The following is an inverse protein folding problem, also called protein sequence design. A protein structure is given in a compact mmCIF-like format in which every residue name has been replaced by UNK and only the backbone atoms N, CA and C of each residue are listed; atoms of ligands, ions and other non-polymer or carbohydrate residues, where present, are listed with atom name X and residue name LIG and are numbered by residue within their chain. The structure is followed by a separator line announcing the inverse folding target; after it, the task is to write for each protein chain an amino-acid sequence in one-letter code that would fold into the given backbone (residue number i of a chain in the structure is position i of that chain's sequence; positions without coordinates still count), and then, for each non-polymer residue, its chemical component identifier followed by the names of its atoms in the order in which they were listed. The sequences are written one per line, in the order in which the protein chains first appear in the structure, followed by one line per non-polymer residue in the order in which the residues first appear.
data_IF_089776938926
#
_entry.id   IF_089776938926
#
_cell.length_a   1.000
_cell.length_b   1.000
_cell.length_c   1.000
_cell.angle_alpha   90.00
_cell.angle_beta   90.00
_cell.angle_gamma   90.00
#
_symmetry.space_group_name_H-M   'P 1'
#
loop_
_entity.id
_entity.type
_entity.pdbx_description
1 polymer ?
#
# COMPACT_ATOMS: atom_id res chain seq x y z
N UNK A 1 -4.74 9.82 12.02
CA UNK A 1 -3.21 9.88 11.59
C UNK A 1 -2.81 8.24 11.87
N UNK A 2 -3.12 7.53 12.55
CA UNK A 2 -2.48 6.33 12.75
C UNK A 2 -2.40 4.87 11.41
N UNK A 3 -3.68 4.99 10.84
CA UNK A 3 -3.76 4.56 9.67
C UNK A 3 -2.83 4.70 8.40
N UNK A 4 -3.21 5.80 8.33
CA UNK A 4 -2.26 6.49 6.77
C UNK A 4 -0.60 6.45 7.47
N UNK A 5 0.02 6.57 8.38
CA UNK A 5 1.52 6.14 8.63
C UNK A 5 1.47 4.53 8.89
N UNK A 6 0.70 3.99 8.98
CA UNK A 6 0.64 2.72 8.93
C UNK A 6 1.14 1.78 7.58
N UNK A 7 -0.03 2.56 6.33
CA UNK A 7 0.01 2.45 5.01
C UNK A 7 1.36 2.77 4.79
N UNK A 8 1.81 4.16 5.17
CA UNK A 8 3.14 4.62 4.48
C UNK A 8 4.03 3.88 5.31
N UNK A 9 4.42 3.37 6.23
CA UNK A 9 5.40 2.31 6.89
C UNK A 9 5.52 0.92 6.15
N UNK A 10 4.43 0.18 5.89
CA UNK A 10 3.77 -0.84 5.05
C UNK A 10 4.69 -0.26 3.07
N UNK A 11 4.50 0.80 2.55
CA UNK A 11 4.66 1.21 1.90
C UNK A 11 6.61 1.35 1.08
N UNK A 12 6.84 1.93 3.07
CA UNK A 12 8.20 2.13 2.41
C UNK A 12 9.37 0.78 2.74
N UNK A 13 8.63 -0.47 3.58
CA UNK A 13 9.45 -1.43 3.50
C UNK A 13 9.13 -2.36 2.43
N UNK A 14 8.16 -2.17 1.90
CA UNK A 14 8.16 -2.65 0.44
C UNK A 14 8.85 -2.32 -1.12
N UNK A 15 8.67 -1.23 -0.61
CA UNK A 15 9.99 -0.40 -1.39
C UNK A 15 11.55 -0.73 -1.37
N UNK A 16 11.52 -0.86 -0.10
CA UNK A 16 13.32 -1.76 0.78
C UNK A 16 13.55 -2.67 -0.09
N UNK A 17 12.60 -3.78 0.17
CA UNK A 17 12.34 -4.85 -0.25
C UNK A 17 12.73 -5.26 -1.75
N UNK A 18 12.18 -4.13 -2.35
CA UNK A 18 12.31 -4.36 -3.70
C UNK A 18 13.75 -3.44 -4.37
N UNK A 19 14.55 -2.76 -3.55
CA UNK A 19 15.52 -2.27 -4.00
C UNK A 19 16.40 -3.36 -3.72
N UNK A 20 16.11 -4.05 -2.51
CA UNK A 20 17.48 -5.11 -2.41
C UNK A 20 17.51 -5.87 -3.49
N UNK A 21 16.76 -6.44 -4.03
CA UNK A 21 16.30 -7.62 -5.39
C UNK A 21 16.95 -6.83 -6.67
N UNK A 22 17.24 -5.44 -6.33
CA UNK A 22 17.52 -4.43 -8.03
C UNK A 22 16.18 -3.88 -8.78
N UNK A 23 15.24 -4.35 -7.98
CA UNK A 23 14.07 -3.32 -8.85
C UNK A 23 13.86 -1.93 -8.41
N UNK A 24 13.49 -1.21 -9.36
CA UNK A 24 13.06 0.20 -9.01
C UNK A 24 11.52 0.44 -8.90
N UNK A 25 11.03 0.25 -7.50
CA UNK A 25 9.84 0.47 -7.26
C UNK A 25 8.71 1.48 -8.10
N UNK A 26 7.25 1.85 -7.80
CA UNK A 26 6.86 2.85 -8.96
C UNK A 26 5.41 3.11 -7.96
N UNK A 27 4.95 4.24 -8.04
CA UNK A 27 3.74 4.24 -7.19
C UNK A 27 3.52 3.98 -5.65
N UNK A 28 2.31 3.72 -4.81
CA UNK A 28 2.08 3.74 -4.11
C UNK A 28 0.37 2.26 -3.59
N UNK A 29 0.33 2.28 -4.71
CA UNK A 29 -0.43 0.80 -4.56
C UNK A 29 0.59 -0.32 -3.52
N UNK A 30 0.33 -0.90 -2.50
CA UNK A 30 0.92 -1.72 -1.70
C UNK A 30 0.60 -3.45 -2.42
N UNK A 31 -0.94 -3.48 -3.30
CA UNK A 31 -0.36 -4.88 -4.41
C UNK A 31 -0.18 -4.90 -5.10
N UNK A 32 0.02 -3.46 -5.82
CA UNK A 32 1.18 -3.60 -7.01
C UNK A 32 2.84 -3.65 -6.75
N UNK A 33 3.12 -3.17 -5.34
CA UNK A 33 4.46 -3.72 -4.83
C UNK A 33 4.40 -4.96 -4.57
N UNK A 34 4.06 -5.57 -4.17
CA UNK A 34 3.57 -6.91 -3.64
C UNK A 34 3.67 -8.14 -4.92
N UNK A 35 2.78 -7.27 -5.83
CA UNK A 35 2.51 -8.26 -7.15
C UNK A 35 4.31 -8.50 -7.77
N UNK A 36 5.04 -7.31 -8.12
CA UNK A 36 6.24 -7.21 -8.02
C UNK A 36 7.10 -8.24 -7.42
N UNK A 37 7.11 -7.89 -5.95
CA UNK A 37 8.08 -8.79 -5.34
C UNK A 37 7.89 -10.27 -5.73
N UNK A 38 6.17 -10.90 -5.86
CA UNK A 38 6.12 -12.40 -5.86
C UNK A 38 6.44 -12.71 -7.65
N UNK A 39 6.49 -11.46 -7.81
CA UNK A 39 7.59 -12.43 -9.86
C UNK A 39 8.46 -12.47 -10.01
N UNK A 40 9.41 -12.36 -8.71
CA UNK A 40 10.62 -12.53 -8.71
C UNK A 40 11.11 -14.23 -7.86
N UNK A 41 10.99 -15.04 -8.52
CA UNK A 41 11.33 -16.32 -8.08
C UNK A 41 12.50 -16.69 -6.72
N UNK A 42 13.21 -15.34 -6.86
CA UNK A 42 14.81 -15.89 -6.05
C UNK A 42 14.75 -15.04 -4.85
N UNK A 43 13.50 -14.37 -4.47
CA UNK A 43 13.17 -13.99 -3.06
C UNK A 43 12.36 -15.01 -2.13
N UNK A 44 12.86 -14.58 -0.63
CA UNK A 44 12.26 -15.67 0.06
C UNK A 44 10.77 -15.61 0.03
N UNK A 45 10.48 -16.58 0.21
CA UNK A 45 8.72 -17.30 0.51
C UNK A 45 7.91 -16.40 1.50
N UNK A 46 7.81 -14.54 1.27
CA UNK A 46 6.86 -14.16 1.73
C UNK A 46 5.65 -14.13 2.01
N UNK A 47 5.05 -14.86 2.81
CA UNK A 47 3.71 -14.76 3.01
C UNK A 47 2.79 -13.18 3.11
N UNK A 48 2.60 -12.87 2.29
CA UNK A 48 1.99 -11.30 2.26
C UNK A 48 0.78 -11.45 2.29
N UNK A 49 -0.27 -11.46 3.63
CA UNK A 49 -1.52 -11.63 3.27
C UNK A 49 -2.33 -10.66 2.49
N UNK A 50 -2.85 -11.25 1.36
CA UNK A 50 -3.47 -9.79 0.58
C UNK A 50 -4.67 -9.46 0.86
N UNK A 51 -5.41 -9.78 2.09
CA UNK A 51 -6.35 -9.04 2.61
C UNK A 51 -5.60 -7.91 3.47
N UNK A 52 -4.83 -7.71 3.90
CA UNK A 52 -3.92 -6.83 5.01
C UNK A 52 -3.34 -5.66 3.73
N UNK A 53 -2.85 -6.22 2.73
CA UNK A 53 -2.52 -5.03 1.77
C UNK A 53 -3.76 -4.56 1.30
N UNK A 54 -4.83 -4.96 1.00
CA UNK A 54 -6.05 -4.50 0.13
C UNK A 54 -6.32 -2.94 1.29
N UNK A 55 -6.50 -3.71 2.75
CA UNK A 55 -7.55 -3.06 3.51
C UNK A 55 -6.28 -1.71 3.83
N UNK A 56 -5.21 -1.77 4.13
CA UNK A 56 -4.34 -0.63 4.09
C UNK A 56 -4.05 0.35 2.81
N UNK A 57 -4.21 -0.08 1.80
CA UNK A 57 -4.77 0.58 0.58
C UNK A 57 -5.51 1.48 0.42
N UNK A 58 -6.70 1.36 1.32
CA UNK A 58 -8.01 2.30 1.41
C UNK A 58 -7.44 3.49 2.52
N UNK A 59 -6.84 3.47 2.97
CA UNK A 59 -6.09 4.41 3.62
C UNK A 59 -5.33 5.51 3.05
N UNK A 60 -4.78 5.40 2.12
CA UNK A 60 -3.64 6.15 1.58
C UNK A 60 -4.13 7.36 0.89
N UNK A 61 -5.78 7.26 0.64
CA UNK A 61 -5.88 8.39 -0.74
C UNK A 61 -6.91 9.13 0.26
N UNK A 62 -7.90 8.65 1.33
CA UNK A 62 -8.89 9.56 2.21
C UNK A 62 -8.34 10.46 3.35
N UNK A 63 -7.69 9.34 3.96
CA UNK A 63 -6.70 10.22 4.83
C UNK A 63 -5.83 11.96 4.66
N UNK A 64 -5.55 11.79 3.41
CA UNK A 64 -4.76 12.91 2.75
C UNK A 64 -5.89 14.20 2.61
N UNK A 65 -7.14 13.90 1.67
CA UNK A 65 -7.93 14.45 0.94
C UNK A 65 -9.41 14.68 1.98
N UNK A 66 -10.09 15.19 2.88
CA UNK A 66 -11.09 14.90 2.93
C UNK A 66 -12.30 15.37 2.41
N UNK A 67 -12.51 15.69 1.25
CA UNK A 67 -13.19 15.57 0.33
C UNK A 67 -13.44 14.57 -0.13
N UNK A 68 -12.94 13.61 -0.12
CA UNK A 68 -13.39 11.78 -0.56
C UNK A 68 -14.03 11.11 0.54
N UNK A 69 -13.94 11.81 1.93
CA UNK A 69 -14.88 11.29 2.98
C UNK A 69 -15.96 11.81 3.22
N UNK A 70 -16.92 12.47 2.22
CA UNK A 70 -18.07 13.82 2.26
C UNK A 70 -18.40 13.29 0.87
N UNK A 71 -19.43 12.93 0.08
CA UNK A 71 -19.96 12.90 -0.67
C UNK A 71 -21.48 12.56 -0.33
N UNK A 72 -21.53 12.27 1.37
CA UNK A 72 -23.03 12.73 2.28
C UNK A 72 -23.19 14.06 2.73
N UNK A 73 -23.61 14.93 2.16
CA UNK A 73 -24.69 15.64 2.91
C UNK A 73 -25.85 15.59 2.35
N UNK A 74 -26.48 15.07 2.95
CA UNK A 74 -27.78 15.09 2.91
C UNK A 74 -28.33 16.50 3.68
N UNK A 75 -28.39 17.79 2.90
CA UNK A 75 -29.18 19.10 2.62
C UNK A 75 -30.42 18.25 2.36
N UNK A 76 -31.51 18.76 3.60
CA UNK A 76 -33.02 18.89 3.94
C UNK A 76 -33.41 19.50 2.33
#
# INVERSE_FOLDING_TARGET
MVCFLSHQVAEKSLKALLYYIGLRPFGHSLKDLVEDINKNKDQPDLNIPTKCVLELDKHYIPTRYPTLLYQESPHE
#
